data_IF_972638859939
#
_entry.id   IF_972638859939
#
_cell.length_a   1.000
_cell.length_b   1.000
_cell.length_c   1.000
_cell.angle_alpha   90.00
_cell.angle_beta   90.00
_cell.angle_gamma   90.00
#
_symmetry.space_group_name_H-M   'P 1'
#
loop_
_entity.id
_entity.type
_entity.pdbx_description
1 polymer ?
#
# COMPACT_ATOMS: atom_id res chain seq x y z
N UNK A 1 -15.35 24.79 -11.01
CA UNK A 1 -16.26 24.26 -11.59
C UNK A 1 -15.64 23.27 -11.93
N UNK A 2 -14.38 23.16 -12.73
CA UNK A 2 -13.83 22.22 -13.45
C UNK A 2 -13.92 21.23 -12.47
N UNK A 3 -13.65 21.48 -11.65
CA UNK A 3 -13.25 20.05 -10.83
C UNK A 3 -14.61 19.26 -11.06
N UNK A 4 -15.43 19.96 -10.70
CA UNK A 4 -17.00 19.41 -10.53
C UNK A 4 -17.22 18.56 -11.35
N UNK A 5 -16.84 18.52 -12.94
CA UNK A 5 -16.70 17.74 -13.96
C UNK A 5 -16.00 16.27 -13.42
N UNK A 6 -14.89 16.85 -12.83
CA UNK A 6 -13.91 15.61 -12.66
C UNK A 6 -14.60 14.90 -11.62
N UNK A 7 -15.13 15.22 -10.86
CA UNK A 7 -15.98 15.15 -9.74
C UNK A 7 -17.13 14.14 -10.02
N UNK A 8 -18.15 14.60 -10.82
CA UNK A 8 -18.84 14.29 -11.52
C UNK A 8 -18.84 12.73 -11.87
N UNK A 9 -17.74 12.87 -12.83
CA UNK A 9 -17.53 11.29 -13.42
C UNK A 9 -17.18 10.61 -12.64
N UNK A 10 -16.25 10.97 -11.81
CA UNK A 10 -15.64 9.69 -10.85
C UNK A 10 -16.72 9.48 -9.80
N UNK A 11 -17.94 9.75 -9.96
CA UNK A 11 -19.02 9.27 -8.83
C UNK A 11 -19.65 8.60 -9.77
N UNK A 12 -20.01 9.16 -10.62
CA UNK A 12 -20.50 8.03 -11.77
C UNK A 12 -20.59 7.51 -12.04
N UNK A 13 -19.22 6.65 -12.70
CA UNK A 13 -18.75 5.65 -13.02
C UNK A 13 -18.44 4.79 -11.71
N UNK A 14 -18.87 5.18 -11.07
CA UNK A 14 -19.11 3.96 -9.75
C UNK A 14 -17.44 3.34 -9.73
N UNK A 15 -16.63 2.72 -10.30
CA UNK A 15 -15.80 1.77 -9.76
C UNK A 15 -14.91 3.33 -9.84
N UNK A 16 -14.50 3.54 -8.33
CA UNK A 16 -13.66 4.96 -8.36
C UNK A 16 -12.23 4.88 -8.67
N UNK A 17 -11.52 3.46 -8.93
CA UNK A 17 -10.46 4.27 -9.58
C UNK A 17 -10.45 4.62 -10.69
N UNK A 18 -10.61 5.96 -11.43
CA UNK A 18 -10.42 6.20 -12.28
C UNK A 18 -10.32 7.81 -12.23
N UNK A 19 -9.75 8.47 -13.36
CA UNK A 19 -9.70 9.54 -13.54
C UNK A 19 -8.66 10.33 -12.70
N UNK A 20 -8.67 11.43 -12.30
CA UNK A 20 -7.33 12.09 -12.32
C UNK A 20 -6.62 11.33 -10.81
N UNK A 21 -7.34 11.03 -10.18
CA UNK A 21 -7.05 10.45 -8.84
C UNK A 21 -5.87 9.15 -8.65
N UNK A 22 -5.78 8.32 -9.96
CA UNK A 22 -5.39 6.91 -10.29
C UNK A 22 -4.49 6.75 -9.16
N UNK A 23 -3.09 7.88 -9.26
CA UNK A 23 -2.08 7.70 -8.31
C UNK A 23 -2.33 7.75 -6.82
N UNK A 24 -3.52 8.63 -6.57
CA UNK A 24 -4.05 8.50 -5.02
C UNK A 24 -5.06 7.39 -4.76
N UNK A 25 -5.43 6.75 -5.68
CA UNK A 25 -6.02 5.34 -5.50
C UNK A 25 -5.97 4.37 -5.75
N UNK A 26 -5.86 3.80 -7.05
CA UNK A 26 -5.67 2.22 -7.82
C UNK A 26 -3.87 2.65 -7.19
N UNK A 27 -3.06 3.22 -7.59
CA UNK A 27 -2.25 2.75 -6.89
C UNK A 27 -1.90 2.80 -5.43
N UNK A 28 -2.33 3.77 -4.52
CA UNK A 28 -2.65 3.08 -2.87
C UNK A 28 -3.09 2.07 -3.13
N UNK A 29 -4.25 1.31 -3.44
CA UNK A 29 -4.92 0.62 -3.14
C UNK A 29 -4.13 -1.16 -3.47
N UNK A 30 -3.30 -0.78 -3.94
CA UNK A 30 -2.80 -1.54 -5.15
C UNK A 30 -0.83 -2.09 -4.00
N UNK A 31 -0.47 -1.04 -3.49
CA UNK A 31 0.68 -0.68 -2.19
C UNK A 31 -0.27 -1.64 -0.94
N UNK A 32 -1.32 -1.58 -0.40
CA UNK A 32 -1.95 -2.02 0.75
C UNK A 32 -1.86 -3.29 0.17
N UNK A 33 -2.70 -3.74 -0.70
CA UNK A 33 -3.04 -5.27 -1.27
C UNK A 33 -1.79 -5.91 -1.20
N UNK A 34 -0.56 -5.71 -1.50
CA UNK A 34 0.34 -6.23 -1.67
C UNK A 34 1.54 -6.09 -0.43
N UNK A 35 1.19 -5.35 0.18
CA UNK A 35 1.80 -5.46 1.58
C UNK A 35 1.24 -6.31 2.61
N UNK A 36 -0.28 -6.44 2.45
CA UNK A 36 -0.90 -7.50 3.54
C UNK A 36 -0.43 -8.88 2.43
N UNK A 37 -0.42 -9.34 1.95
CA UNK A 37 -0.20 -10.19 0.82
C UNK A 37 1.18 -10.71 1.81
N UNK A 38 2.43 -10.00 1.86
CA UNK A 38 3.82 -10.07 1.65
C UNK A 38 4.22 -10.11 3.57
N UNK A 39 3.19 -9.45 4.37
CA UNK A 39 3.27 -9.67 5.66
C UNK A 39 2.66 -10.40 6.41
N UNK A 40 1.33 -10.39 5.70
CA UNK A 40 0.07 -11.56 6.13
C UNK A 40 -1.08 -10.74 6.75
N UNK A 41 -2.18 -11.75 6.73
CA UNK A 41 -3.78 -11.11 6.86
C UNK A 41 -3.96 -11.60 8.41
N UNK A 42 -3.20 -11.90 8.71
CA UNK A 42 -3.46 -11.96 10.44
C UNK A 42 -2.73 -10.91 11.41
N UNK A 43 -2.29 -9.83 10.79
CA UNK A 43 -1.95 -8.84 11.64
C UNK A 43 -2.81 -8.19 12.89
N UNK A 44 -2.66 -7.89 14.02
CA UNK A 44 -3.69 -7.10 15.38
C UNK A 44 -4.07 -5.65 15.32
N UNK A 45 -3.12 -5.05 14.09
CA UNK A 45 -3.31 -3.74 14.22
C UNK A 45 -2.64 -3.31 12.35
N UNK A 46 -2.92 -2.09 11.76
CA UNK A 46 -1.73 -1.18 11.15
C UNK A 46 -2.01 -0.12 11.17
N UNK A 47 -0.56 0.55 10.66
CA UNK A 47 -0.74 1.74 10.58
C UNK A 47 -0.05 2.36 8.93
N UNK A 48 -0.59 3.49 8.61
CA UNK A 48 -0.64 4.29 7.76
C UNK A 48 0.48 5.14 7.76
N UNK A 49 1.65 5.38 7.42
CA UNK A 49 2.14 6.47 7.85
C UNK A 49 2.40 7.22 5.89
N UNK A 50 1.79 7.84 5.41
CA UNK A 50 1.50 9.14 4.04
C UNK A 50 2.36 10.18 4.11
N UNK A 51 3.42 10.05 2.94
CA UNK A 51 4.56 10.91 2.80
C UNK A 51 3.78 11.78 1.29
N UNK A 52 4.65 12.99 2.08
CA UNK A 52 4.35 13.76 0.65
C UNK A 52 3.02 14.41 0.08
N UNK A 53 2.85 14.06 -1.05
CA UNK A 53 1.76 14.25 -1.75
C UNK A 53 0.30 13.49 -1.08
N UNK A 54 0.62 12.07 -0.53
CA UNK A 54 -0.41 11.19 0.12
C UNK A 54 -0.80 12.02 1.79
N UNK A 55 0.46 12.30 2.30
CA UNK A 55 -0.41 13.23 3.19
C UNK A 55 -1.14 14.42 3.49
N UNK A 56 -0.82 15.16 2.01
CA UNK A 56 -1.48 16.57 1.84
C UNK A 56 -3.03 16.23 1.89
N UNK A 57 -3.10 15.14 0.75
CA UNK A 57 -4.11 14.74 -0.14
C UNK A 57 -4.79 13.46 0.35
N UNK A 58 -4.90 12.77 1.27
CA UNK A 58 -5.40 11.42 1.60
C UNK A 58 -7.26 11.90 1.92
N UNK A 59 -7.19 12.75 2.57
CA UNK A 59 -9.24 13.08 2.53
C UNK A 59 -9.72 13.20 1.45
N UNK A 60 -9.31 14.13 0.65
CA UNK A 60 -10.06 14.92 -0.46
C UNK A 60 -10.14 13.74 -1.77
N UNK A 61 -9.00 12.69 -1.82
CA UNK A 61 -9.22 12.23 -2.77
C UNK A 61 -8.93 10.18 -2.95
N UNK A 62 -9.74 9.95 -1.79
CA UNK A 62 -9.96 8.79 -1.54
C UNK A 62 -9.31 7.85 -1.55
N UNK A 63 -7.75 8.38 -0.89
CA UNK A 63 -6.22 7.39 -0.86
C UNK A 63 -6.65 6.78 0.49
N UNK A 64 -7.37 7.36 1.54
CA UNK A 64 -7.51 6.84 2.37
C UNK A 64 -8.24 5.30 2.42
N UNK A 65 -9.32 5.40 1.59
CA UNK A 65 -10.29 4.56 1.49
C UNK A 65 -9.96 3.51 0.79
N UNK A 66 -8.93 4.04 -0.02
CA UNK A 66 -8.14 3.19 -1.25
C UNK A 66 -7.36 2.15 -0.49
N UNK A 67 -6.62 2.58 0.44
CA UNK A 67 -5.85 1.68 1.36
C UNK A 67 -6.36 1.10 2.57
N UNK A 68 -7.18 1.56 3.25
CA UNK A 68 -8.37 0.52 3.61
C UNK A 68 -8.82 -0.37 2.97
N UNK A 69 -9.09 -0.21 1.54
CA UNK A 69 -9.63 -0.83 0.92
C UNK A 69 -8.85 -2.21 0.99
N UNK A 70 -7.50 -1.35 0.46
CA UNK A 70 -6.64 -2.73 -0.31
C UNK A 70 -6.35 -3.64 0.65
N UNK A 71 -6.27 -2.94 2.07
CA UNK A 71 -5.70 -3.78 3.27
C UNK A 71 -6.89 -4.93 3.85
N UNK A 72 -7.98 -4.89 2.92
CA UNK A 72 -8.64 -5.85 3.50
C UNK A 72 -9.12 -6.78 2.47
N UNK A 73 -8.36 -6.69 1.26
CA UNK A 73 -7.87 -7.56 0.31
C UNK A 73 -8.44 -6.94 -0.70
N UNK A 74 -9.44 -5.90 -1.25
CA UNK A 74 -10.09 -5.93 -2.18
C UNK A 74 -8.93 -5.41 -3.50
N UNK A 75 -9.29 -5.57 -4.24
CA UNK A 75 -9.19 -5.27 -5.58
C UNK A 75 -8.98 -3.77 -6.30
N UNK A 76 -8.43 -3.21 -7.04
CA UNK A 76 -9.01 -1.75 -7.50
C UNK A 76 -9.48 -1.87 -7.86
N UNK A 77 -10.36 -2.18 -8.65
CA UNK A 77 -11.65 -2.15 -9.61
C UNK A 77 -12.73 -2.71 -8.28
N UNK A 78 -12.67 -2.94 -7.48
CA UNK A 78 -13.91 -3.55 -6.10
C UNK A 78 -14.94 -2.27 -6.19
N UNK A 79 -16.29 -2.25 -6.27
CA UNK A 79 -16.87 -0.89 -5.95
C UNK A 79 -16.83 -1.01 -3.98
N UNK A 80 -16.72 -2.09 -3.70
CA UNK A 80 -16.59 -2.01 -1.96
C UNK A 80 -15.17 -1.05 -1.35
N UNK A 81 -14.90 -0.43 -2.32
CA UNK A 81 -13.58 0.50 -1.53
C UNK A 81 -14.45 1.90 -1.14
N UNK A 82 -15.54 2.11 -1.61
CA UNK A 82 -16.43 3.22 -1.40
C UNK A 82 -16.85 2.83 0.15
N UNK A 83 -17.10 2.04 0.73
CA UNK A 83 -17.50 1.42 1.59
C UNK A 83 -16.64 0.63 2.80
N UNK A 84 -15.23 1.08 2.20
CA UNK A 84 -13.89 0.23 3.10
C UNK A 84 -14.08 0.83 4.59
N UNK A 85 -14.75 2.06 5.38
CA UNK A 85 -14.41 2.30 6.37
C UNK A 85 -15.39 1.76 7.23
N UNK A 86 -16.71 1.48 6.74
CA UNK A 86 -17.77 0.33 7.31
C UNK A 86 -17.02 -0.62 7.15
N UNK A 87 -16.16 -1.07 6.30
CA UNK A 87 -16.17 -2.70 6.07
C UNK A 87 -15.27 -2.98 6.99
N UNK A 88 -14.38 -2.08 7.54
CA UNK A 88 -13.56 -2.21 8.30
C UNK A 88 -14.02 -2.35 9.79
N UNK A 89 -14.50 -1.61 9.86
CA UNK A 89 -15.38 -1.17 11.28
C UNK A 89 -16.14 -3.06 11.64
N UNK A 90 -16.72 -3.31 10.32
CA UNK A 90 -17.72 -4.56 10.51
C UNK A 90 -16.63 -5.41 10.76
N UNK A 91 -15.38 -5.72 10.46
CA UNK A 91 -14.39 -6.89 10.70
C UNK A 91 -13.20 -6.25 11.80
N UNK A 92 -13.47 -5.43 12.11
CA UNK A 92 -12.88 -5.16 13.94
C UNK A 92 -11.77 -5.13 13.42
N UNK A 93 -11.31 -4.53 11.57
CA UNK A 93 -9.86 -4.32 11.53
C UNK A 93 -9.22 -2.86 12.27
N UNK A 94 -8.40 -3.25 13.05
CA UNK A 94 -7.54 -1.69 13.60
C UNK A 94 -7.10 -0.87 13.20
N UNK A 95 -6.80 0.63 12.81
CA UNK A 95 -5.78 0.72 11.98
C UNK A 95 -5.60 2.26 12.05
N UNK A 96 -4.19 3.17 12.26
CA UNK A 96 -4.40 4.47 12.16
C UNK A 96 -3.59 5.02 10.90
N UNK A 97 -3.61 6.33 10.45
CA UNK A 97 -3.66 6.88 9.64
C UNK A 97 -3.26 8.37 9.89
N UNK A 98 -1.50 8.29 9.67
CA UNK A 98 -0.37 9.05 10.29
C UNK A 98 -0.17 10.00 8.90
N UNK A 99 0.89 11.13 8.84
CA UNK A 99 1.64 12.35 8.31
C UNK A 99 3.13 11.90 8.41
N UNK A 100 3.65 11.85 7.71
CA UNK A 100 5.42 11.80 8.00
C UNK A 100 6.10 12.10 6.61
N UNK A 101 7.53 12.55 6.79
CA UNK A 101 8.13 13.19 5.88
C UNK A 101 8.84 11.68 6.14
N UNK A 102 9.30 11.58 4.72
CA UNK A 102 10.36 9.77 4.62
C UNK A 102 11.15 10.63 3.85
N UNK A 103 11.77 11.86 3.87
CA UNK A 103 12.93 12.50 3.34
C UNK A 103 12.99 12.46 1.52
N UNK A 104 13.65 13.42 0.87
CA UNK A 104 13.32 13.67 -0.83
C UNK A 104 13.84 12.45 -1.44
N UNK A 105 14.39 11.37 -1.12
CA UNK A 105 14.78 10.64 -1.82
C UNK A 105 13.65 9.52 -1.96
N UNK A 106 12.40 9.84 -1.73
CA UNK A 106 11.17 9.11 -1.81
C UNK A 106 10.35 9.61 -2.33
N UNK A 107 9.40 8.63 -3.78
CA UNK A 107 8.73 9.58 -4.34
C UNK A 107 7.28 10.31 -3.36
N UNK A 108 7.39 11.48 -3.92
CA UNK A 108 5.71 12.28 -3.40
C UNK A 108 4.88 11.35 -3.23
N UNK A 109 4.63 10.01 -3.69
CA UNK A 109 3.09 9.48 -3.35
C UNK A 109 3.86 8.23 -2.73
N UNK A 110 4.53 8.42 -1.18
CA UNK A 110 4.78 6.96 -0.88
C UNK A 110 4.14 6.69 0.53
N UNK A 111 3.99 5.32 0.87
CA UNK A 111 3.35 5.50 2.19
C UNK A 111 4.17 4.25 3.06
N UNK A 112 4.37 4.44 3.96
CA UNK A 112 4.90 3.37 4.93
C UNK A 112 3.67 3.10 5.56
N UNK A 113 3.63 1.23 5.72
CA UNK A 113 2.55 0.52 6.48
C UNK A 113 3.33 -0.42 7.38
N UNK A 114 2.99 -0.36 8.28
CA UNK A 114 3.38 -1.01 9.37
C UNK A 114 2.48 -1.53 10.24
N UNK A 115 2.94 -3.35 10.25
CA UNK A 115 1.89 -3.96 10.86
C UNK A 115 2.32 -4.69 12.20
N UNK A 116 1.19 -4.70 13.28
CA UNK A 116 1.33 -5.18 14.58
C UNK A 116 0.43 -6.86 14.85
N UNK A 117 1.43 -7.78 14.83
CA UNK A 117 1.12 -8.67 15.17
C UNK A 117 1.10 -9.27 16.97
N UNK A 118 0.03 -9.91 16.94
CA UNK A 118 0.00 -10.55 18.67
C UNK A 118 1.15 -11.25 19.19
N UNK A 119 1.79 -12.00 17.78
CA UNK A 119 2.32 -13.21 18.24
C UNK A 119 3.77 -12.84 17.62
N UNK A 120 4.47 -12.22 17.41
CA UNK A 120 5.34 -11.58 16.50
C UNK A 120 5.73 -10.36 16.17
N UNK A 121 6.94 -10.01 16.07
CA UNK A 121 7.64 -8.60 15.75
C UNK A 121 6.45 -7.89 14.39
N UNK A 122 6.62 -6.50 15.10
CA UNK A 122 6.48 -5.81 13.88
C UNK A 122 7.05 -5.50 12.25
N UNK A 123 6.16 -5.88 11.71
CA UNK A 123 6.77 -5.70 9.98
C UNK A 123 6.05 -4.56 8.96
N UNK A 124 7.25 -4.03 8.04
CA UNK A 124 6.64 -2.77 7.64
C UNK A 124 7.06 -2.73 5.94
N UNK A 125 6.69 -2.08 5.27
CA UNK A 125 6.36 -2.22 3.83
C UNK A 125 6.37 -0.70 3.67
N UNK A 126 7.15 -0.42 2.84
CA UNK A 126 7.40 0.79 1.76
C UNK A 126 6.80 0.99 0.66
N UNK A 127 6.03 1.34 -0.07
CA UNK A 127 5.51 1.38 -1.52
C UNK A 127 4.99 2.81 -2.03
N UNK A 128 5.32 3.04 -3.35
CA UNK A 128 4.77 4.25 -4.04
C UNK A 128 4.13 4.06 -5.24
N UNK A 129 3.16 4.68 -5.27
CA UNK A 129 2.37 5.32 -6.54
C UNK A 129 2.93 5.70 -7.19
N UNK A 130 3.11 5.28 -8.64
CA UNK A 130 3.92 5.91 -9.71
C UNK A 130 3.37 6.29 -11.03
N UNK A 131 1.78 6.29 -10.84
CA UNK A 131 1.13 7.10 -11.91
C UNK A 131 0.72 5.75 -12.35
N UNK A 132 -0.62 6.17 -13.47
CA UNK A 132 -1.28 5.49 -14.10
C UNK A 132 -2.01 4.25 -13.02
N UNK A 133 -2.23 4.04 -11.32
CA UNK A 133 -2.30 2.73 -10.89
C UNK A 133 -0.94 1.92 -10.65
N UNK A 134 0.07 2.50 -10.99
CA UNK A 134 1.28 1.68 -11.29
C UNK A 134 1.67 1.42 -9.53
N UNK A 135 2.67 0.98 -9.18
CA UNK A 135 3.24 1.24 -7.77
C UNK A 135 4.81 0.28 -7.58
N UNK A 136 5.47 0.66 -6.80
CA UNK A 136 6.64 0.18 -6.56
C UNK A 136 6.39 -0.03 -4.89
N UNK A 137 7.07 -1.20 -5.04
CA UNK A 137 7.35 -1.52 -3.07
C UNK A 137 9.16 -1.23 -3.26
N UNK A 138 9.62 -0.36 -2.46
CA UNK A 138 10.55 0.08 -2.26
C UNK A 138 11.58 -0.39 -0.89
N UNK A 139 10.47 -0.97 -0.19
CA UNK A 139 11.63 -1.17 1.20
C UNK A 139 10.54 -2.42 1.80
N UNK A 140 11.29 -3.51 2.14
CA UNK A 140 10.67 -4.68 2.78
C UNK A 140 11.47 -4.78 4.39
N UNK A 141 10.54 -4.29 5.63
CA UNK A 141 11.56 -4.36 6.62
C UNK A 141 12.76 -4.24 6.87
N UNK A 142 13.25 -2.89 6.21
CA UNK A 142 14.46 -2.29 5.99
C UNK A 142 15.62 -3.02 5.14
N UNK A 143 15.15 -3.80 4.27
CA UNK A 143 15.84 -3.90 3.23
C UNK A 143 15.02 -3.70 1.94
N UNK A 144 16.19 -2.82 1.20
CA UNK A 144 15.66 -2.17 -0.03
C UNK A 144 15.09 -3.08 -1.34
N UNK A 145 14.62 -2.98 -1.69
CA UNK A 145 14.07 -3.61 -2.61
C UNK A 145 13.18 -3.29 -3.85
N UNK A 146 12.71 -4.14 -5.43
CA UNK A 146 12.10 -3.09 -6.01
C UNK A 146 11.02 -4.37 -6.31
N UNK A 147 10.33 -4.02 -6.60
CA UNK A 147 8.98 -4.92 -6.74
C UNK A 147 7.71 -4.13 -7.26
N UNK A 148 7.58 -4.48 -8.66
CA UNK A 148 6.66 -3.72 -9.16
C UNK A 148 5.27 -3.86 -9.26
N UNK A 149 4.98 -5.63 -8.86
CA UNK A 149 3.71 -5.96 -9.06
C UNK A 149 3.74 -6.85 -10.80
N UNK A 150 2.41 -7.75 -10.96
CA UNK A 150 2.44 -8.36 -11.89
C UNK A 150 3.01 -10.18 -11.63
N UNK A 151 3.90 -10.13 -12.61
CA UNK A 151 4.59 -11.42 -12.10
C UNK A 151 5.71 -11.20 -10.80
N UNK A 152 5.16 -12.28 -9.99
CA UNK A 152 5.56 -11.96 -8.39
C UNK A 152 7.27 -11.92 -8.08
N UNK A 153 8.08 -10.94 -8.70
CA UNK A 153 9.61 -11.41 -8.69
C UNK A 153 9.70 -10.11 -8.31
N UNK A 154 10.63 -10.10 -7.00
CA UNK A 154 10.56 -8.60 -5.82
C UNK A 154 12.64 -8.92 -6.27
N UNK A 155 13.18 -7.83 -6.51
CA UNK A 155 14.31 -7.11 -7.12
C UNK A 155 14.97 -7.44 -5.37
N UNK A 156 16.02 -7.44 -4.79
CA UNK A 156 16.63 -7.28 -4.03
C UNK A 156 17.88 -6.33 -3.65
N UNK A 157 18.18 -5.06 -3.36
CA UNK A 157 19.29 -4.53 -3.05
C UNK A 157 20.11 -5.55 -2.39
N UNK A 158 21.06 -6.11 -2.34
CA UNK A 158 21.88 -6.53 -1.27
C UNK A 158 22.11 -5.75 -0.48
N UNK A 159 21.92 -6.22 1.15
CA UNK A 159 22.58 -5.50 1.81
C UNK A 159 23.65 -6.65 2.61
N UNK A 160 23.99 -6.41 3.53
CA UNK A 160 25.08 -7.39 4.01
C UNK A 160 24.98 -7.65 5.55
N UNK A 161 23.24 -7.64 5.89
CA UNK A 161 22.89 -7.92 6.69
C UNK A 161 21.96 -9.31 6.50
N UNK A 162 22.72 -10.24 6.75
CA UNK A 162 22.40 -11.75 6.37
C UNK A 162 20.88 -12.21 6.73
N UNK A 163 20.93 -11.51 7.99
CA UNK A 163 19.49 -12.22 9.09
C UNK A 163 18.43 -11.25 8.02
N UNK A 164 18.50 -10.44 8.02
CA UNK A 164 17.73 -9.57 7.40
C UNK A 164 17.20 -10.54 6.18
N UNK A 165 17.81 -10.45 5.35
CA UNK A 165 17.60 -10.85 4.44
C UNK A 165 17.32 -12.24 3.86
N UNK A 166 17.62 -13.32 5.22
CA UNK A 166 17.33 -14.71 5.32
C UNK A 166 14.95 -14.50 5.99
N UNK A 167 14.85 -13.29 6.86
CA UNK A 167 13.86 -12.84 6.78
C UNK A 167 13.44 -12.51 5.66
N UNK A 168 13.20 -11.97 5.55
CA UNK A 168 12.80 -11.32 4.10
C UNK A 168 12.11 -12.49 3.07
N UNK A 169 12.98 -13.19 3.03
CA UNK A 169 13.12 -14.19 1.89
C UNK A 169 12.42 -15.45 2.13
N UNK A 170 11.94 -15.14 3.67
CA UNK A 170 11.21 -16.52 4.29
C UNK A 170 9.83 -15.82 4.01
N UNK A 171 9.23 -14.98 4.58
CA UNK A 171 8.61 -13.86 3.96
C UNK A 171 7.89 -14.01 2.36
N UNK A 172 8.72 -13.81 1.74
CA UNK A 172 8.34 -13.87 0.28
C UNK A 172 7.53 -15.29 -0.27
N UNK A 173 8.64 -16.50 0.43
CA UNK A 173 8.25 -17.97 -0.33
C UNK A 173 7.19 -18.24 0.01
N UNK A 174 6.98 -17.70 1.55
CA UNK A 174 5.49 -18.18 2.01
C UNK A 174 4.31 -17.31 1.22
N UNK A 175 4.49 -16.26 0.67
CA UNK A 175 3.65 -15.95 -0.15
C UNK A 175 3.64 -16.17 -1.98
N UNK A 176 4.63 -17.00 -2.39
CA UNK A 176 4.98 -17.59 -3.82
C UNK A 176 5.37 -16.29 -4.53
N UNK A 177 6.29 -15.96 -3.58
CA UNK A 177 7.06 -15.16 -4.57
C UNK A 177 8.59 -15.07 -5.09
N UNK A 178 8.85 -14.65 -6.54
CA UNK A 178 10.22 -15.51 -6.60
C UNK A 178 11.32 -13.87 -6.28
N UNK A 179 12.44 -14.46 -5.51
CA UNK A 179 13.65 -13.21 -5.22
C UNK A 179 14.67 -13.59 -6.19
N UNK A 180 15.26 -11.91 -6.33
CA UNK A 180 16.24 -12.17 -7.25
C UNK A 180 17.29 -10.92 -6.66
N UNK A 181 18.89 -11.23 -6.19
CA UNK A 181 19.26 -10.51 -6.18
C UNK A 181 20.04 -9.39 -6.96
N UNK A 182 19.62 -8.20 -6.23
CA UNK A 182 20.29 -6.93 -7.34
C UNK A 182 21.53 -6.87 -7.12
#
# INVERSE_FOLDING_TARGET
GKDMAEYTAFDILGPVMIGPSSSHTAGACRIANIARKICGADFESVEFFLHGSFAYTYKGHGTDCALIGGMLGYDTDDSRIRTAFEDAEKQNMKYKIHKIDLGEEYHPNTVKILFHFEDREDEYVIGSSIGGGAMVIVNINGIKVEYRGGYPTILLQYNEQKGVIASVSTILLDNNYNIETI
#
